data_IF_680128600172
#
_entry.id   IF_680128600172
#
_cell.length_a   1.000
_cell.length_b   1.000
_cell.length_c   1.000
_cell.angle_alpha   90.00
_cell.angle_beta   90.00
_cell.angle_gamma   90.00
#
_symmetry.space_group_name_H-M   'P 1'
#
loop_
_entity.id
_entity.type
_entity.pdbx_description
1 polymer ?
#
# COMPACT_ATOMS: atom_id res chain seq x y z
N UNK A 1 0.57 24.23 -16.52
CA UNK A 1 -0.43 23.47 -16.01
C UNK A 1 -0.42 24.10 -14.45
N UNK A 2 -0.98 23.93 -13.69
CA UNK A 2 -1.27 24.32 -12.08
C UNK A 2 -0.19 22.97 -11.71
N UNK A 3 0.47 23.53 -11.20
CA UNK A 3 1.44 23.12 -10.06
C UNK A 3 0.44 22.05 -8.74
N UNK A 4 0.23 20.78 -8.69
CA UNK A 4 -0.16 20.26 -7.48
C UNK A 4 0.39 20.35 -6.21
N UNK A 5 0.27 21.39 -5.50
CA UNK A 5 0.64 20.99 -4.34
C UNK A 5 0.59 20.74 -2.90
N UNK A 6 1.09 20.21 -1.85
CA UNK A 6 0.24 19.39 -0.59
C UNK A 6 -0.62 20.10 -0.12
N UNK A 7 -0.61 21.74 -0.36
CA UNK A 7 -2.10 21.96 0.21
C UNK A 7 -3.07 21.70 -0.66
N UNK A 8 -3.10 21.15 -2.17
CA UNK A 8 -4.41 20.74 -2.53
C UNK A 8 -4.51 19.55 -2.09
N UNK A 9 -3.92 18.09 -1.97
CA UNK A 9 -3.98 16.75 -1.06
C UNK A 9 -4.43 17.28 0.46
N UNK A 10 -4.29 18.34 1.18
CA UNK A 10 -4.87 18.34 2.15
C UNK A 10 -5.99 19.36 2.22
N UNK A 11 -6.67 19.94 1.28
CA UNK A 11 -7.38 20.55 1.00
C UNK A 11 -9.10 19.79 0.71
N UNK A 12 -7.92 18.46 -0.23
CA UNK A 12 -8.98 17.48 -0.61
C UNK A 12 -9.38 16.24 0.46
N UNK A 13 -8.47 15.97 1.30
CA UNK A 13 -9.34 15.28 2.84
C UNK A 13 -9.94 15.97 3.83
N UNK A 14 -9.38 17.32 3.76
CA UNK A 14 -10.90 18.02 4.57
C UNK A 14 -12.50 18.26 4.16
N UNK A 15 -12.18 17.95 2.48
CA UNK A 15 -13.52 17.60 2.13
C UNK A 15 -14.29 16.32 1.78
N UNK A 16 -13.37 15.53 2.23
CA UNK A 16 -14.04 14.06 2.62
C UNK A 16 -13.46 13.53 0.92
N UNK A 17 -12.44 13.67 0.75
CA UNK A 17 -11.71 13.82 -0.73
C UNK A 17 -10.40 12.75 -0.79
N UNK A 18 -10.22 12.07 -0.92
CA UNK A 18 -8.96 11.06 -1.08
C UNK A 18 -8.68 11.24 -2.42
N UNK A 19 -7.34 12.26 -2.32
CA UNK A 19 -7.06 12.71 -3.85
C UNK A 19 -5.59 12.03 -4.40
N UNK A 20 -5.15 11.23 -5.17
CA UNK A 20 -4.06 10.77 -5.45
C UNK A 20 -3.53 11.13 -7.20
N UNK A 21 -2.09 11.29 -7.36
CA UNK A 21 -1.80 11.96 -8.62
C UNK A 21 -0.68 10.99 -8.99
N UNK A 22 -0.69 10.13 -10.26
CA UNK A 22 0.41 9.25 -10.56
C UNK A 22 0.74 9.96 -12.07
N UNK A 23 1.89 10.15 -12.23
CA UNK A 23 2.25 10.71 -13.63
C UNK A 23 1.67 11.97 -14.12
N UNK A 24 1.40 12.72 -13.31
CA UNK A 24 0.67 14.27 -13.45
C UNK A 24 -0.99 13.59 -13.78
N UNK A 25 -1.69 12.79 -13.62
CA UNK A 25 -2.54 12.08 -13.29
C UNK A 25 -3.87 12.08 -12.00
N UNK A 26 -4.47 12.52 -11.85
CA UNK A 26 -5.41 12.73 -10.75
C UNK A 26 -6.54 11.85 -11.03
N UNK A 27 -6.24 10.63 -9.85
CA UNK A 27 -7.49 9.89 -9.21
C UNK A 27 -8.16 11.13 -7.99
N UNK A 28 -9.31 10.33 -7.68
CA UNK A 28 -9.82 10.31 -6.31
C UNK A 28 -11.13 9.74 -5.94
N UNK A 29 -11.35 9.39 -4.63
CA UNK A 29 -12.34 8.87 -4.09
C UNK A 29 -12.94 9.22 -2.73
N UNK A 30 -14.14 8.92 -2.73
CA UNK A 30 -14.99 9.59 -1.29
C UNK A 30 -14.19 8.32 -0.40
N UNK A 31 -14.20 8.20 0.76
CA UNK A 31 -14.16 7.48 1.92
C UNK A 31 -14.37 6.51 2.15
N UNK A 32 -13.66 5.44 2.37
CA UNK A 32 -14.21 4.12 2.58
C UNK A 32 -15.40 3.94 3.23
N UNK A 33 -16.01 2.86 3.03
CA UNK A 33 -17.31 2.27 3.63
C UNK A 33 -16.68 1.62 4.77
N UNK A 34 -17.60 1.17 5.81
CA UNK A 34 -17.35 0.12 6.93
C UNK A 34 -16.27 -0.99 6.89
N UNK A 35 -16.79 -1.81 5.17
CA UNK A 35 -16.75 -2.91 4.93
C UNK A 35 -15.04 -3.14 4.86
N UNK A 36 -14.75 -2.23 4.19
CA UNK A 36 -13.32 -1.43 3.37
C UNK A 36 -12.24 -1.36 4.70
N UNK A 37 -12.97 -0.36 5.44
CA UNK A 37 -12.00 -0.42 6.91
C UNK A 37 -12.08 -1.31 7.82
N UNK A 38 -12.98 -2.58 8.06
CA UNK A 38 -12.50 -3.86 8.82
C UNK A 38 -11.84 -4.93 8.03
N UNK A 39 -11.49 -4.64 6.29
CA UNK A 39 -10.39 -5.64 5.88
C UNK A 39 -9.79 -5.00 6.50
N UNK A 40 -9.34 -3.62 5.93
CA UNK A 40 -7.80 -2.82 6.16
C UNK A 40 -7.67 -3.41 7.53
N UNK A 41 -8.29 -3.21 8.95
CA UNK A 41 -7.91 -3.19 10.42
C UNK A 41 -7.52 -4.80 10.15
N UNK A 42 -8.42 -5.68 9.73
CA UNK A 42 -8.03 -7.21 9.79
C UNK A 42 -6.42 -7.63 9.11
N UNK A 43 -5.94 -7.05 8.28
CA UNK A 43 -4.87 -7.36 7.62
C UNK A 43 -4.61 -6.61 8.36
N UNK A 44 -4.27 -5.64 9.01
CA UNK A 44 -2.64 -4.65 9.95
C UNK A 44 -2.67 -5.53 11.08
N UNK A 45 -3.82 -6.42 11.81
CA UNK A 45 -3.80 -7.30 12.59
C UNK A 45 -2.64 -8.85 12.48
N UNK A 46 -2.26 -8.72 11.08
CA UNK A 46 -2.04 -10.25 10.67
C UNK A 46 -0.29 -9.78 10.62
N UNK A 47 0.20 -8.23 10.06
CA UNK A 47 1.19 -8.07 9.52
C UNK A 47 2.27 -8.88 10.75
N UNK A 48 3.04 -9.16 10.78
CA UNK A 48 4.44 -9.65 11.71
C UNK A 48 5.69 -10.25 10.10
N UNK A 49 6.67 -9.94 11.25
CA UNK A 49 7.96 -10.70 10.52
C UNK A 49 8.11 -12.24 10.81
N UNK A 50 8.60 -12.98 10.19
CA UNK A 50 8.75 -14.69 10.14
C UNK A 50 10.03 -14.27 10.83
N UNK A 51 9.81 -15.40 11.33
CA UNK A 51 11.19 -16.08 12.52
C UNK A 51 12.57 -16.70 11.24
N UNK A 52 11.91 -17.33 10.57
CA UNK A 52 12.92 -17.95 9.26
C UNK A 52 13.90 -16.89 8.93
N UNK A 53 13.08 -15.46 8.32
CA UNK A 53 14.04 -14.52 7.82
C UNK A 53 14.78 -14.13 8.57
N UNK A 54 15.10 -14.92 10.02
CA UNK A 54 16.36 -14.26 10.47
C UNK A 54 17.71 -15.25 10.15
N UNK A 55 18.48 -14.64 9.18
CA UNK A 55 19.82 -15.31 9.11
C UNK A 55 20.37 -15.68 10.31
N UNK A 56 20.89 -17.06 11.20
CA UNK A 56 21.91 -17.09 12.17
C UNK A 56 23.23 -16.29 11.68
N UNK A 57 23.74 -15.30 12.52
CA UNK A 57 25.43 -14.69 12.71
C UNK A 57 25.08 -13.70 11.49
N UNK A 58 24.18 -13.39 10.92
CA UNK A 58 23.98 -12.27 10.05
C UNK A 58 23.57 -10.40 11.02
N UNK A 59 24.27 -9.71 10.92
CA UNK A 59 23.50 -8.01 11.61
C UNK A 59 22.95 -7.84 10.37
N UNK A 60 22.26 -8.46 9.15
CA UNK A 60 21.27 -7.89 8.35
C UNK A 60 20.57 -8.08 9.07
N UNK A 61 19.44 -6.57 9.22
CA UNK A 61 18.62 -6.36 9.94
C UNK A 61 17.62 -6.78 8.96
N UNK A 62 16.90 -7.63 9.95
CA UNK A 62 15.61 -8.93 9.18
C UNK A 62 14.98 -7.00 9.38
N UNK A 63 13.73 -7.20 8.53
CA UNK A 63 12.49 -5.77 8.21
C UNK A 63 11.92 -5.99 9.45
N UNK A 64 11.38 -5.12 9.94
CA UNK A 64 10.60 -4.45 10.83
C UNK A 64 9.63 -4.86 11.66
N UNK A 65 8.85 -4.86 9.83
CA UNK A 65 7.41 -5.19 9.67
C UNK A 65 6.57 -3.66 10.00
N UNK A 66 6.87 -2.54 9.90
CA UNK A 66 6.61 -1.39 10.60
C UNK A 66 5.37 -1.31 9.74
N UNK A 67 3.95 -1.33 9.72
CA UNK A 67 3.16 -0.61 8.80
C UNK A 67 2.05 0.43 9.29
N UNK A 68 1.44 1.33 7.92
CA UNK A 68 0.91 2.57 8.40
C UNK A 68 -0.19 2.31 7.15
N UNK A 69 -1.93 2.73 7.78
CA UNK A 69 -2.93 2.72 6.76
C UNK A 69 -3.19 4.55 6.66
N UNK A 70 -3.25 4.27 5.15
CA UNK A 70 -3.67 5.10 4.71
C UNK A 70 -3.22 7.09 5.41
N UNK A 71 -1.66 6.71 4.82
CA UNK A 71 -0.83 8.09 4.69
C UNK A 71 -0.08 8.26 3.23
N UNK A 72 -0.18 9.80 3.33
CA UNK A 72 0.38 10.22 1.84
C UNK A 72 2.11 10.37 1.37
N UNK A 73 2.61 8.88 0.58
CA UNK A 73 4.04 8.70 -0.23
C UNK A 73 3.87 9.34 -1.26
N UNK A 74 5.28 10.35 -1.32
CA UNK A 74 5.71 11.48 -1.98
C UNK A 74 6.58 10.43 -2.79
N UNK A 75 6.69 10.06 -4.14
CA UNK A 75 7.54 9.18 -4.97
C UNK A 75 8.62 10.03 -5.51
N UNK A 76 9.36 9.46 -5.64
CA UNK A 76 10.55 10.28 -6.30
C UNK A 76 10.26 11.00 -8.23
N UNK A 77 9.19 10.46 -8.52
CA UNK A 77 8.94 10.87 -9.72
C UNK A 77 7.76 12.02 -9.64
N UNK A 78 7.79 12.63 -8.52
CA UNK A 78 6.43 13.87 -8.09
C UNK A 78 5.14 12.91 -7.51
N UNK A 79 4.84 11.75 -8.38
CA UNK A 79 3.61 11.26 -7.50
C UNK A 79 3.09 11.31 -6.39
N UNK A 80 2.16 11.15 -5.81
CA UNK A 80 1.15 11.16 -4.52
C UNK A 80 0.27 10.05 -4.54
N UNK A 81 0.71 9.16 -3.67
CA UNK A 81 -0.41 8.06 -3.28
C UNK A 81 -0.65 7.70 -2.41
N UNK A 82 -2.04 7.34 -1.95
CA UNK A 82 -2.10 7.13 -0.49
C UNK A 82 -2.67 5.75 -0.10
N UNK A 83 -1.63 4.55 -0.48
CA UNK A 83 -2.52 3.28 -0.28
C UNK A 83 -3.12 3.18 1.01
N UNK A 84 -4.05 2.00 1.13
CA UNK A 84 -4.47 1.42 2.50
C UNK A 84 -3.88 0.92 3.43
N UNK A 85 -2.82 0.12 2.76
CA UNK A 85 -1.86 -0.39 4.38
C UNK A 85 -0.19 0.02 2.83
N UNK A 86 0.64 0.54 3.91
CA UNK A 86 2.16 0.46 3.55
C UNK A 86 2.86 -0.32 4.72
N UNK A 87 3.63 -0.76 3.84
CA UNK A 87 4.62 -2.22 4.80
C UNK A 87 6.20 -1.51 4.50
N UNK A 88 6.72 -1.53 5.68
CA UNK A 88 8.30 -0.93 6.37
C UNK A 88 9.15 -1.90 6.81
N UNK A 89 10.37 -1.79 6.39
CA UNK A 89 11.25 -2.29 7.46
C UNK A 89 12.26 -1.66 8.30
N UNK A 90 11.82 -0.32 8.49
CA UNK A 90 11.79 1.06 9.66
C UNK A 90 11.31 2.01 9.69
N UNK A 91 10.99 1.41 11.38
CA UNK A 91 9.97 2.93 11.57
C UNK A 91 10.00 4.30 10.64
N UNK A 92 8.39 4.42 10.68
CA UNK A 92 8.86 6.10 9.85
C UNK A 92 8.54 7.52 10.68
N UNK A 93 9.51 8.57 10.27
CA UNK A 93 9.55 9.69 11.36
C UNK A 93 8.35 10.16 12.05
N UNK A 94 8.03 10.64 12.79
CA UNK A 94 6.98 10.98 13.44
C UNK A 94 6.72 12.49 12.69
N UNK A 95 5.98 12.56 11.80
CA UNK A 95 5.55 14.07 10.94
C UNK A 95 4.05 14.23 10.76
N UNK A 96 4.14 15.18 9.87
CA UNK A 96 2.30 15.13 9.34
C UNK A 96 2.13 15.03 7.66
N UNK A 97 3.77 15.28 7.52
CA UNK A 97 3.75 15.64 5.91
C UNK A 97 3.90 14.24 5.28
N UNK A 98 3.75 14.12 3.90
CA UNK A 98 3.99 12.87 3.16
C UNK A 98 5.13 11.89 3.34
N UNK A 99 5.47 11.33 3.27
CA UNK A 99 6.49 10.41 3.82
C UNK A 99 7.30 10.30 2.33
N UNK A 100 8.59 10.42 1.93
CA UNK A 100 9.23 9.75 0.95
C UNK A 100 10.21 8.69 0.94
N UNK A 101 9.70 7.77 2.33
CA UNK A 101 10.22 6.66 2.30
C UNK A 101 9.27 5.43 1.36
N UNK A 102 9.87 4.74 0.64
CA UNK A 102 9.30 3.61 -0.23
C UNK A 102 8.87 2.90 0.07
N UNK A 103 7.55 2.20 0.58
CA UNK A 103 7.84 0.81 1.40
C UNK A 103 8.20 -0.39 0.65
N UNK A 104 8.01 -1.28 0.99
CA UNK A 104 8.71 -2.91 1.05
C UNK A 104 7.70 -3.52 0.31
N UNK A 105 6.25 -3.14 0.84
CA UNK A 105 4.96 -4.27 0.46
C UNK A 105 3.77 -2.91 0.13
N UNK A 106 2.79 -3.00 -0.82
CA UNK A 106 1.49 -2.01 -0.53
C UNK A 106 0.13 -3.37 -0.54
N UNK A 107 -0.70 -2.73 -0.27
CA UNK A 107 -2.20 -3.69 0.12
C UNK A 107 -3.26 -3.14 -0.19
N UNK A 108 -3.63 -2.82 -0.92
CA UNK A 108 -5.29 -2.07 -1.58
C UNK A 108 -5.92 -2.77 -1.41
N UNK A 109 -7.18 -2.58 -0.56
CA UNK A 109 -8.51 -2.76 -0.97
C UNK A 109 -9.42 -2.67 -1.70
N UNK A 110 -9.89 -3.35 -2.54
CA UNK A 110 -11.00 -2.85 -3.36
C UNK A 110 -12.28 -2.54 -2.58
N UNK A 111 -12.44 -1.00 -2.86
CA UNK A 111 -13.42 -0.22 -2.62
C UNK A 111 -14.93 -0.13 -3.75
N UNK A 112 -15.94 -0.60 -3.47
CA UNK A 112 -17.03 -0.64 -4.30
C UNK A 112 -16.97 1.13 -5.08
N UNK A 113 -17.39 0.66 -7.13
CA UNK A 113 -17.60 2.45 -7.09
C UNK A 113 -16.23 2.90 -7.77
N UNK A 114 -15.11 2.20 -6.94
CA UNK A 114 -13.26 2.47 -7.15
C UNK A 114 -12.51 1.66 -7.87
N UNK A 115 -13.12 0.31 -7.88
CA UNK A 115 -11.94 -0.35 -8.82
C UNK A 115 -11.13 -0.17 -9.51
N UNK A 116 -11.43 1.00 -10.78
CA UNK A 116 -10.07 1.28 -11.51
C UNK A 116 -8.83 1.79 -10.91
N UNK A 117 -9.27 2.30 -9.67
CA UNK A 117 -7.90 2.57 -9.10
C UNK A 117 -6.69 1.37 -8.62
N UNK A 118 -7.56 0.21 -8.36
CA UNK A 118 -6.45 -0.86 -7.98
C UNK A 118 -6.49 -1.67 -9.47
N UNK A 119 -6.48 -1.05 -10.88
CA UNK A 119 -5.93 -1.69 -11.71
C UNK A 119 -4.36 -2.53 -12.29
N UNK A 120 -4.19 -3.08 -12.76
CA UNK A 120 -3.17 -3.27 -13.49
C UNK A 120 -1.83 -1.55 -13.71
N UNK A 121 -2.50 -0.86 -14.14
CA UNK A 121 -1.64 0.24 -14.01
C UNK A 121 -1.44 1.18 -12.81
N UNK A 122 -2.12 1.18 -12.23
CA UNK A 122 -1.47 1.27 -10.36
C UNK A 122 -0.22 0.08 -10.01
N UNK A 123 -0.98 -1.12 -10.05
CA UNK A 123 0.26 -1.80 -9.25
C UNK A 123 1.42 -1.72 -10.32
N UNK A 124 1.66 -1.58 -11.53
CA UNK A 124 2.92 -1.03 -11.76
C UNK A 124 3.60 -0.52 -11.54
N UNK A 125 2.93 0.78 -11.40
CA UNK A 125 3.46 1.95 -10.93
C UNK A 125 4.14 2.04 -9.40
N UNK A 126 3.00 0.84 -9.03
CA UNK A 126 4.54 0.82 -7.47
C UNK A 126 5.58 -0.15 -7.39
N UNK A 127 5.65 -0.71 -8.55
CA UNK A 127 6.78 -1.85 -8.83
C UNK A 127 8.38 -1.22 -9.37
N UNK A 128 7.66 -0.06 -10.41
CA UNK A 128 8.44 0.75 -11.39
C UNK A 128 9.18 1.78 -10.07
N UNK A 129 8.50 2.11 -9.18
CA UNK A 129 8.48 3.15 -8.17
C UNK A 129 10.08 2.51 -6.75
N UNK A 130 9.96 1.06 -6.79
CA UNK A 130 10.81 0.17 -6.15
C UNK A 130 10.18 -0.25 -4.90
N UNK A 131 8.81 -0.47 -4.97
CA UNK A 131 7.82 -1.31 -4.44
C UNK A 131 7.94 -3.11 -4.89
N UNK A 132 8.00 -4.20 -3.93
CA UNK A 132 8.82 -5.17 -4.23
C UNK A 132 7.19 -6.21 -4.41
N UNK A 133 6.26 -5.90 -2.88
CA UNK A 133 5.08 -6.68 -3.65
C UNK A 133 3.78 -5.84 -3.28
N UNK A 134 2.61 -5.91 -4.60
CA UNK A 134 1.59 -5.22 -4.19
C UNK A 134 0.41 -6.56 -4.42
N UNK A 135 0.09 -6.63 -3.57
CA UNK A 135 -1.22 -7.20 -2.91
C UNK A 135 -2.74 -6.24 -2.90
N UNK A 136 -3.53 -6.95 -3.90
CA UNK A 136 -4.78 -6.28 -4.18
C UNK A 136 -5.93 -6.92 -3.51
N UNK A 137 -6.85 -7.17 -2.87
CA UNK A 137 -7.88 -7.36 -1.95
C UNK A 137 -9.03 -6.73 -2.56
N UNK A 138 -10.13 -7.87 -3.20
CA UNK A 138 -11.43 -7.86 -2.73
C UNK A 138 -12.28 -8.66 -1.78
N UNK A 139 -13.13 -7.84 -0.83
CA UNK A 139 -13.87 -7.77 0.32
C UNK A 139 -15.15 -8.29 0.03
N UNK A 140 -15.68 -8.34 -1.22
CA UNK A 140 -16.87 -8.81 -1.86
C UNK A 140 -16.71 -10.31 -2.55
N UNK A 141 -15.26 -10.42 -3.57
CA UNK A 141 -15.55 -11.41 -4.05
C UNK A 141 -14.23 -12.86 -3.46
N UNK A 142 -13.49 -12.16 -2.55
CA UNK A 142 -12.80 -12.41 -1.50
C UNK A 142 -11.31 -13.07 -2.44
N UNK A 143 -11.47 -12.18 -3.64
CA UNK A 143 -10.17 -12.21 -4.67
C UNK A 143 -8.93 -11.43 -4.04
N UNK A 144 -7.84 -12.22 -4.45
CA UNK A 144 -6.36 -11.57 -4.09
C UNK A 144 -5.54 -11.62 -5.36
N UNK A 145 -4.99 -10.83 -5.60
CA UNK A 145 -3.90 -10.64 -6.23
C UNK A 145 -2.77 -10.44 -5.96
N UNK A 146 -1.59 -11.27 -6.09
CA UNK A 146 -0.33 -10.73 -5.46
C UNK A 146 0.49 -10.71 -6.72
N UNK A 147 1.13 -9.06 -6.71
CA UNK A 147 2.10 -8.94 -7.83
C UNK A 147 3.49 -8.43 -7.87
N UNK A 148 4.61 -9.34 -8.06
CA UNK A 148 5.80 -8.80 -8.13
C UNK A 148 6.42 -8.08 -9.47
N UNK A 149 7.60 -8.08 -9.38
CA UNK A 149 8.29 -8.06 -10.90
C UNK A 149 8.03 -9.59 -11.76
N UNK A 150 8.14 -10.58 -11.03
CA UNK A 150 8.15 -12.16 -11.69
C UNK A 150 7.01 -12.45 -12.54
N UNK A 151 5.50 -11.70 -11.90
CA UNK A 151 4.54 -11.68 -12.30
C UNK A 151 3.39 -11.46 -11.50
N UNK A 152 2.35 -11.61 -11.82
CA UNK A 152 1.07 -11.57 -10.81
C UNK A 152 0.25 -13.32 -10.69
N UNK A 153 -0.03 -13.03 -9.80
CA UNK A 153 -0.46 -14.41 -8.82
C UNK A 153 -1.79 -13.91 -8.50
N UNK A 154 -2.64 -14.89 -9.02
CA UNK A 154 -3.78 -14.87 -8.48
C UNK A 154 -4.78 -15.96 -6.98
N UNK A 155 -5.12 -15.71 -6.11
CA UNK A 155 -5.51 -15.98 -5.19
C UNK A 155 -7.07 -15.92 -4.36
N UNK A 156 -7.20 -16.62 -3.45
CA UNK A 156 -8.41 -16.47 -2.60
C UNK A 156 -8.59 -16.24 -1.35
N UNK A 157 -8.42 -15.62 -0.83
CA UNK A 157 -8.79 -15.22 1.15
C UNK A 157 -9.56 -15.89 1.47
N UNK A 158 -9.45 -16.33 2.88
CA UNK A 158 -8.04 -16.39 3.56
C UNK A 158 -6.40 -16.54 2.66
N UNK A 159 -5.44 -15.79 2.83
CA UNK A 159 -4.44 -16.66 2.14
C UNK A 159 -3.38 -15.81 2.66
N UNK A 160 -2.29 -16.53 3.57
CA UNK A 160 -0.97 -16.23 3.60
C UNK A 160 0.06 -15.99 2.86
N UNK A 161 0.52 -14.56 2.87
CA UNK A 161 1.32 -14.18 1.84
C UNK A 161 2.68 -13.70 2.51
N UNK A 162 3.82 -14.19 2.34
CA UNK A 162 4.85 -13.95 2.10
C UNK A 162 5.36 -13.18 1.54
N UNK A 163 5.87 -11.91 2.33
CA UNK A 163 6.75 -10.32 1.46
C UNK A 163 7.79 -10.92 1.43
N UNK A 164 8.08 -10.01 0.32
CA UNK A 164 9.87 -10.26 -0.29
C UNK A 164 11.09 -9.42 0.30
N UNK A 165 10.47 -8.42 1.57
CA UNK A 165 11.57 -8.05 2.73
C UNK A 165 11.44 -9.16 3.85
N UNK A 166 10.60 -9.85 3.75
CA UNK A 166 10.82 -11.27 5.38
C UNK A 166 9.62 -10.76 6.10
N UNK A 167 8.68 -10.07 5.51
CA UNK A 167 7.22 -9.75 6.63
C UNK A 167 6.22 -11.07 6.12
N UNK A 168 5.26 -11.20 6.55
CA UNK A 168 4.06 -11.91 6.50
C UNK A 168 2.85 -11.47 6.84
N UNK A 169 1.67 -11.45 5.74
CA UNK A 169 0.62 -10.80 6.17
C UNK A 169 -0.45 -12.08 5.87
N UNK A 170 -1.52 -12.22 6.32
CA UNK A 170 -2.98 -13.01 5.82
C UNK A 170 -4.20 -12.03 5.10
N UNK A 171 -4.49 -12.22 3.67
CA UNK A 171 -5.13 -11.34 3.15
C UNK A 171 -6.54 -12.31 3.03
#
# INVERSE_FOLDING_TARGET
MAEITWDLLIAADEAGIKLEIVNGLTTWETFPAARHQKAVYRIQQTIHRIEQSIKPGTNDSSCGCYHYADIYIRFPDGSFKRPDISVYCQDLEDSDEATSEIPEAVIEVVSKGYEAKDAEPSRLFYLSQGVKDVIVYDPVTQAVSHTRRSGTKRLVSPVTILLECGCQAIV
#
